data_IF_859719538743
#
_entry.id   IF_859719538743
#
_cell.length_a   1.000
_cell.length_b   1.000
_cell.length_c   1.000
_cell.angle_alpha   90.00
_cell.angle_beta   90.00
_cell.angle_gamma   90.00
#
_symmetry.space_group_name_H-M   'P 1'
#
loop_
_entity.id
_entity.type
_entity.pdbx_description
1 polymer ?
#
# COMPACT_ATOMS: atom_id res chain seq x y z
N UNK A 1 -3.72 28.70 -4.98
CA UNK A 1 -4.15 27.54 -6.16
C UNK A 1 -4.06 27.59 -7.23
N UNK A 2 -4.65 28.53 -8.02
CA UNK A 2 -4.70 28.76 -9.64
C UNK A 2 -3.38 27.77 -10.08
N UNK A 3 -2.32 28.41 -9.89
CA UNK A 3 -1.07 27.68 -10.60
C UNK A 3 -1.01 25.42 -10.51
N UNK A 4 -2.06 25.90 -9.78
CA UNK A 4 -1.93 23.87 -9.90
C UNK A 4 -2.73 23.31 -10.48
N UNK A 5 -4.01 24.00 -11.34
CA UNK A 5 -5.08 24.12 -11.59
C UNK A 5 -5.00 23.35 -13.34
N UNK A 6 -5.02 22.76 -14.05
CA UNK A 6 -4.54 22.61 -15.37
C UNK A 6 -3.33 21.58 -16.20
N UNK A 7 -2.21 21.09 -14.83
CA UNK A 7 -1.70 20.18 -14.71
C UNK A 7 -1.40 19.05 -14.64
N UNK A 8 -1.19 18.40 -15.60
CA UNK A 8 -1.48 17.06 -15.75
C UNK A 8 -0.82 15.95 -14.80
N UNK A 9 0.75 16.33 -14.34
CA UNK A 9 1.44 15.75 -13.08
C UNK A 9 2.07 16.43 -12.28
N UNK A 10 2.51 16.09 -11.06
CA UNK A 10 3.28 16.74 -10.21
C UNK A 10 4.51 17.11 -10.21
N UNK A 11 4.64 16.62 -11.67
CA UNK A 11 6.73 17.17 -12.39
C UNK A 11 6.27 18.37 -13.40
N UNK A 12 5.00 18.44 -14.45
CA UNK A 12 5.13 19.48 -14.57
C UNK A 12 4.92 21.06 -13.91
N UNK A 13 3.84 20.49 -12.79
CA UNK A 13 3.89 21.69 -11.77
C UNK A 13 5.59 21.93 -11.06
N UNK A 14 5.72 20.82 -10.72
CA UNK A 14 7.37 21.34 -10.11
C UNK A 14 8.30 22.45 -11.14
N UNK A 15 7.89 21.94 -12.68
CA UNK A 15 8.48 22.56 -13.93
C UNK A 15 8.49 23.98 -14.07
N UNK A 16 7.15 24.17 -13.77
CA UNK A 16 6.82 25.25 -14.01
C UNK A 16 7.42 26.35 -12.83
N UNK A 17 7.28 25.55 -11.36
CA UNK A 17 7.59 26.46 -10.22
C UNK A 17 9.16 26.55 -10.25
N UNK A 18 10.16 25.41 -10.51
CA UNK A 18 11.10 25.24 -10.04
C UNK A 18 12.37 25.01 -11.35
N UNK A 19 11.73 25.09 -12.51
CA UNK A 19 12.25 25.00 -14.51
C UNK A 19 12.57 23.72 -14.69
N UNK A 20 12.75 23.57 -15.56
CA UNK A 20 12.89 22.56 -16.18
C UNK A 20 13.80 20.85 -15.61
N UNK A 21 15.02 21.00 -15.49
CA UNK A 21 16.09 20.53 -14.54
C UNK A 21 15.29 19.49 -13.58
N UNK A 22 14.57 20.71 -12.61
CA UNK A 22 13.24 20.02 -11.48
C UNK A 22 12.19 19.13 -12.00
N UNK A 23 11.86 19.31 -13.55
CA UNK A 23 10.57 18.40 -13.91
C UNK A 23 10.88 17.24 -13.54
N UNK A 24 12.20 16.82 -14.88
CA UNK A 24 13.29 15.64 -14.88
C UNK A 24 13.75 15.03 -13.84
N UNK A 25 13.82 15.50 -12.81
CA UNK A 25 14.91 14.87 -11.49
C UNK A 25 13.12 13.85 -10.71
N UNK A 26 12.23 15.16 -10.67
CA UNK A 26 10.85 14.80 -10.28
C UNK A 26 9.92 13.57 -10.91
N UNK A 27 10.24 14.05 -12.19
CA UNK A 27 9.56 12.85 -12.73
C UNK A 27 10.16 11.53 -12.62
N UNK A 28 11.97 11.12 -13.02
CA UNK A 28 12.23 10.04 -12.49
C UNK A 28 12.07 9.96 -11.16
N UNK A 29 12.02 10.46 -10.35
CA UNK A 29 11.55 9.88 -9.11
C UNK A 29 10.57 9.60 -8.76
N UNK A 30 9.36 10.31 -9.37
CA UNK A 30 7.81 9.32 -9.25
C UNK A 30 7.95 8.58 -10.03
N UNK A 31 8.39 7.49 -10.91
CA UNK A 31 8.72 6.87 -12.32
C UNK A 31 9.34 5.56 -10.92
N UNK A 32 10.24 6.09 -10.64
CA UNK A 32 10.93 5.09 -9.37
C UNK A 32 9.91 4.64 -8.09
N UNK A 33 9.36 5.26 -7.59
CA UNK A 33 8.40 5.39 -6.49
C UNK A 33 7.38 4.60 -7.21
N UNK A 34 6.76 4.76 -8.27
CA UNK A 34 5.45 3.90 -8.65
C UNK A 34 5.70 2.30 -9.10
N UNK A 35 7.14 1.89 -9.58
CA UNK A 35 7.76 1.09 -9.50
C UNK A 35 7.58 0.06 -8.64
N UNK A 36 8.60 0.92 -7.35
CA UNK A 36 8.94 0.40 -6.14
C UNK A 36 7.46 -0.41 -5.38
N UNK A 37 6.14 0.63 -5.27
CA UNK A 37 4.69 0.62 -4.96
C UNK A 37 4.23 -1.22 -5.72
N UNK A 38 4.68 -0.70 -7.03
CA UNK A 38 3.85 -2.55 -8.09
C UNK A 38 4.99 -3.33 -7.27
N UNK A 39 5.67 -3.00 -7.42
CA UNK A 39 6.16 -4.18 -6.58
C UNK A 39 6.17 -5.13 -5.76
N UNK A 40 6.36 -4.24 -4.82
CA UNK A 40 5.55 -4.44 -3.35
C UNK A 40 4.24 -4.98 -3.34
N UNK A 41 3.65 -4.05 -4.21
CA UNK A 41 2.36 -4.96 -4.34
C UNK A 41 2.00 -6.68 -4.54
N UNK A 42 2.30 -6.48 -6.13
CA UNK A 42 2.58 -8.20 -5.97
C UNK A 42 3.09 -8.91 -5.16
N UNK A 43 4.77 -8.75 -4.39
CA UNK A 43 4.97 -9.20 -3.71
C UNK A 43 3.88 -9.86 -2.64
N UNK A 44 3.30 -8.61 -2.13
CA UNK A 44 2.43 -8.97 -0.92
C UNK A 44 1.15 -10.45 -1.40
N UNK A 45 0.68 -10.04 -2.97
CA UNK A 45 -0.16 -11.00 -3.28
C UNK A 45 0.46 -12.33 -3.30
N UNK A 46 1.21 -12.31 -4.24
CA UNK A 46 1.85 -13.42 -4.07
C UNK A 46 2.35 -14.32 -2.79
N UNK A 47 2.87 -13.63 -1.44
CA UNK A 47 2.98 -14.47 -0.46
C UNK A 47 1.22 -15.09 -0.26
N UNK A 48 -0.15 -14.04 -0.22
CA UNK A 48 -0.93 -14.14 -0.05
C UNK A 48 -1.00 -16.00 -0.65
N UNK A 49 -1.29 -15.23 -2.08
CA UNK A 49 -1.86 -16.76 -2.92
C UNK A 49 -1.16 -17.85 -2.30
N UNK A 50 0.60 -17.79 -2.22
CA UNK A 50 1.21 -19.14 -2.01
C UNK A 50 0.40 -19.51 -0.46
N UNK A 51 0.52 -18.71 0.14
CA UNK A 51 0.10 -19.46 2.31
C UNK A 51 -1.17 -19.61 1.85
N UNK A 52 -2.37 -19.39 1.51
CA UNK A 52 -3.79 -19.79 1.14
C UNK A 52 -4.41 -20.66 -0.23
N UNK A 53 -3.34 -20.53 -0.85
CA UNK A 53 -4.01 -21.10 -2.13
C UNK A 53 -2.68 -22.42 -1.92
N UNK A 54 -1.72 -22.81 -1.37
CA UNK A 54 -0.39 -23.74 -1.37
C UNK A 54 0.37 -23.52 -2.87
N UNK A 55 -0.11 -22.49 -3.62
CA UNK A 55 0.68 -22.31 -4.71
C UNK A 55 1.79 -21.70 -5.02
N UNK A 56 2.98 -22.52 -5.50
CA UNK A 56 4.50 -22.38 -5.75
C UNK A 56 4.25 -20.55 -5.45
N UNK A 57 5.79 -19.90 -5.32
CA UNK A 57 6.12 -19.34 -5.29
C UNK A 57 5.98 -17.89 -6.50
N UNK A 58 6.66 -19.22 -7.44
CA UNK A 58 6.90 -18.79 -8.74
C UNK A 58 5.71 -18.61 -9.79
N UNK A 59 4.63 -19.21 -9.21
CA UNK A 59 3.26 -19.43 -10.10
C UNK A 59 2.44 -18.12 -9.65
N UNK A 60 2.80 -17.83 -8.41
CA UNK A 60 1.67 -17.01 -7.49
C UNK A 60 1.99 -15.56 -7.96
N UNK A 61 3.38 -15.22 -7.70
CA UNK A 61 4.07 -14.08 -8.88
C UNK A 61 3.77 -13.73 -9.89
N UNK A 62 3.48 -14.98 -10.86
CA UNK A 62 3.10 -14.78 -12.18
C UNK A 62 1.67 -14.49 -12.12
N UNK A 63 1.00 -14.93 -11.77
CA UNK A 63 -0.88 -14.82 -11.60
C UNK A 63 -0.96 -13.55 -10.58
N UNK A 64 -0.71 -12.99 -9.93
CA UNK A 64 -0.34 -11.80 -9.30
C UNK A 64 -0.46 -10.44 -10.37
N UNK A 65 1.39 -10.71 -10.89
CA UNK A 65 1.25 -9.62 -12.08
C UNK A 65 0.66 -10.12 -13.02
N UNK A 66 0.28 -10.74 -13.88
CA UNK A 66 -0.78 -11.11 -14.77
C UNK A 66 -2.16 -10.10 -14.25
N UNK A 67 -3.00 -10.59 -13.12
CA UNK A 67 -4.32 -9.15 -12.77
C UNK A 67 -3.49 -8.48 -12.64
N UNK A 68 -2.73 -7.46 -12.30
CA UNK A 68 -2.07 -6.49 -12.37
C UNK A 68 -2.00 -5.86 -13.53
N UNK A 69 -1.13 -6.24 -14.73
CA UNK A 69 -1.20 -5.75 -15.67
C UNK A 69 -2.06 -5.81 -16.68
N UNK A 70 -2.87 -7.11 -16.91
CA UNK A 70 -4.67 -6.85 -17.45
C UNK A 70 -5.81 -6.03 -17.52
N UNK A 71 -6.13 -5.35 -15.97
CA UNK A 71 -6.78 -4.42 -15.53
C UNK A 71 -6.10 -3.30 -15.86
N UNK A 72 -4.88 -2.70 -15.75
CA UNK A 72 -4.16 -1.55 -15.70
C UNK A 72 -3.80 -1.60 -17.50
N UNK A 73 -3.78 -1.98 -18.13
CA UNK A 73 -3.63 -2.12 -19.73
C UNK A 73 -5.50 -1.99 -20.37
N UNK A 74 -6.30 -2.97 -20.04
CA UNK A 74 -7.06 -2.80 -20.66
C UNK A 74 -8.09 -1.40 -20.26
N UNK A 75 -7.79 -1.22 -19.01
CA UNK A 75 -9.21 0.06 -18.66
C UNK A 75 -7.96 1.19 -18.42
N UNK A 76 -7.08 1.44 -18.08
CA UNK A 76 -5.89 2.90 -18.03
C UNK A 76 -6.65 3.20 -16.89
N UNK A 77 -6.02 4.72 -16.80
CA UNK A 77 -6.41 4.84 -14.97
C UNK A 77 -8.36 4.80 -14.97
N UNK A 78 -9.49 4.86 -15.66
CA UNK A 78 -10.16 4.89 -15.00
C UNK A 78 -10.42 3.71 -14.17
N UNK A 79 -9.85 2.34 -14.66
CA UNK A 79 -10.15 1.15 -13.99
C UNK A 79 -9.12 0.91 -12.99
N UNK A 80 -8.37 1.25 -12.94
CA UNK A 80 -7.59 1.75 -11.70
C UNK A 80 -8.10 2.44 -10.38
N UNK A 81 -9.08 3.62 -10.83
CA UNK A 81 -9.49 4.74 -10.06
C UNK A 81 -10.57 3.48 -9.50
N UNK A 82 -11.42 2.90 -10.16
CA UNK A 82 -12.81 2.03 -9.94
C UNK A 82 -12.09 1.17 -9.20
N UNK A 83 -11.11 0.34 -8.81
CA UNK A 83 -10.70 -0.66 -8.35
C UNK A 83 -9.89 -0.03 -6.99
N UNK A 84 -9.92 1.24 -6.95
CA UNK A 84 -9.37 1.99 -5.50
C UNK A 84 -10.61 2.35 -4.80
N UNK A 85 -11.70 2.60 -5.44
CA UNK A 85 -12.76 2.91 -4.62
C UNK A 85 -13.27 1.38 -4.17
N UNK A 86 -13.26 0.10 -4.85
CA UNK A 86 -13.63 -0.90 -4.04
C UNK A 86 -12.54 -0.96 -3.27
N UNK A 87 -11.38 -0.95 -2.98
CA UNK A 87 -10.47 -1.30 -2.01
C UNK A 87 -10.59 -0.42 -0.86
N UNK A 88 -10.90 0.97 -1.31
CA UNK A 88 -11.26 2.01 -0.19
C UNK A 88 -13.18 1.86 0.81
N UNK A 89 -13.98 1.54 0.11
CA UNK A 89 -15.27 0.78 1.17
C UNK A 89 -14.70 -0.29 1.63
N UNK A 90 -13.69 -1.62 1.30
CA UNK A 90 -13.48 -2.69 1.45
C UNK A 90 -12.59 -2.52 3.28
N UNK A 91 -11.56 -1.83 2.90
CA UNK A 91 -10.67 -1.49 3.93
C UNK A 91 -11.38 -0.46 4.69
N UNK A 92 -12.22 0.46 4.55
CA UNK A 92 -13.13 1.30 5.01
C UNK A 92 -14.34 0.04 6.06
N UNK A 93 -15.06 -0.57 5.61
CA UNK A 93 -15.55 -2.26 6.44
C UNK A 93 -14.82 -2.71 6.97
N UNK A 94 -13.41 -3.51 7.02
CA UNK A 94 -13.24 -4.70 7.69
C UNK A 94 -12.21 -3.59 8.80
N UNK A 95 -11.43 -2.88 8.24
CA UNK A 95 -11.07 -1.83 9.72
C UNK A 95 -11.80 -1.35 11.17
N UNK A 96 -12.88 -1.17 10.68
CA UNK A 96 -13.20 -0.63 12.01
C UNK A 96 -14.26 -2.14 12.23
N UNK A 97 -14.99 -2.99 11.85
CA UNK A 97 -15.22 -4.19 11.98
C UNK A 97 -14.11 -4.82 13.26
N UNK A 98 -12.81 -4.81 12.37
CA UNK A 98 -11.68 -5.78 12.84
C UNK A 98 -11.43 -5.10 14.53
N UNK A 99 -11.71 -3.64 14.54
CA UNK A 99 -11.10 -2.97 15.80
C UNK A 99 -12.55 -3.09 16.83
N UNK A 100 -13.81 -3.24 16.17
CA UNK A 100 -14.63 -3.47 17.33
C UNK A 100 -14.65 -4.61 17.59
N UNK A 101 -14.45 -5.77 16.92
CA UNK A 101 -14.23 -7.11 17.43
C UNK A 101 -13.27 -7.66 17.93
N UNK A 102 -11.81 -6.70 18.79
CA UNK A 102 -10.71 -7.08 18.82
C UNK A 102 -11.15 -6.00 20.28
N UNK A 103 -12.06 -5.13 20.08
CA UNK A 103 -12.60 -4.58 21.90
C UNK A 103 -13.24 -5.42 22.32
N UNK A 104 -14.30 -5.93 21.76
CA UNK A 104 -15.32 -6.97 22.19
C UNK A 104 -14.74 -8.11 22.76
N UNK A 105 -13.55 -8.83 22.00
CA UNK A 105 -12.62 -9.75 22.94
C UNK A 105 -12.21 -9.60 23.82
N UNK A 106 -10.85 -8.62 23.93
CA UNK A 106 -10.59 -8.33 25.68
C UNK A 106 -11.17 -7.22 26.36
N UNK A 107 -12.67 -6.57 25.80
CA UNK A 107 -13.68 -5.98 26.86
C UNK A 107 -13.13 -4.74 27.71
N UNK A 108 -11.71 -5.08 28.40
CA UNK A 108 -10.99 -4.17 29.24
C UNK A 108 -9.49 -3.53 28.69
N UNK A 109 -9.70 -2.15 29.04
CA UNK A 109 -8.22 -1.82 28.82
C UNK A 109 -7.28 -2.37 29.68
N UNK A 110 -7.24 -3.22 30.50
CA UNK A 110 -6.16 -3.47 31.41
C UNK A 110 -5.85 -4.69 30.57
N UNK A 111 -6.24 -5.20 30.24
CA UNK A 111 -6.08 -6.78 29.22
C UNK A 111 -5.21 -6.20 28.43
N UNK A 112 -5.58 -5.17 27.27
CA UNK A 112 -5.14 -4.55 26.50
C UNK A 112 -3.46 -3.83 26.55
N UNK A 113 -3.44 -3.32 27.50
CA UNK A 113 -1.92 -2.85 28.31
C UNK A 113 -1.28 -3.97 28.96
N UNK A 114 -2.10 -4.90 29.40
CA UNK A 114 -1.34 -5.74 29.89
C UNK A 114 -0.27 -6.99 28.93
N UNK A 115 -1.28 -6.84 27.86
CA UNK A 115 -0.60 -7.68 27.06
C UNK A 115 0.32 -6.96 26.01
N UNK A 116 0.50 -5.73 25.76
CA UNK A 116 1.25 -4.73 25.11
C UNK A 116 2.74 -4.45 25.96
N UNK A 117 2.23 -4.83 27.15
CA UNK A 117 3.68 -4.55 28.55
C UNK A 117 4.31 -5.97 28.51
N UNK A 118 3.76 -6.56 28.34
CA UNK A 118 3.95 -8.64 29.55
C UNK A 118 4.77 -9.34 27.66
N UNK A 119 4.21 -9.25 26.42
CA UNK A 119 4.16 -9.95 25.20
C UNK A 119 5.61 -9.36 24.88
N UNK A 120 6.63 -10.38 24.63
CA UNK A 120 8.11 -10.19 24.23
C UNK A 120 8.29 -9.45 22.94
N UNK A 121 6.97 -9.86 21.66
CA UNK A 121 7.41 -9.46 20.77
C UNK A 121 6.39 -7.93 21.03
N UNK A 122 6.25 -7.45 21.59
CA UNK A 122 6.03 -5.78 22.07
C UNK A 122 7.12 -4.81 22.60
N UNK A 123 8.47 -5.79 22.86
CA UNK A 123 9.17 -4.75 23.55
C UNK A 123 10.00 -4.22 23.01
N UNK A 124 9.75 -3.30 23.32
CA UNK A 124 10.58 -1.47 22.57
C UNK A 124 11.95 -2.09 22.70
N UNK A 125 12.80 -2.33 23.48
CA UNK A 125 13.99 -2.79 23.66
C UNK A 125 14.56 -3.76 23.01
N UNK A 126 13.58 -4.78 22.47
CA UNK A 126 13.81 -5.73 20.95
C UNK A 126 13.65 -5.04 19.88
N UNK A 127 12.90 -4.43 19.65
CA UNK A 127 12.57 -3.93 18.21
C UNK A 127 13.44 -2.81 17.86
N UNK A 128 13.84 -1.79 18.71
CA UNK A 128 14.68 -1.02 18.44
C UNK A 128 16.22 -1.48 18.83
N UNK A 129 16.73 -2.45 19.32
CA UNK A 129 17.92 -2.84 19.27
C UNK A 129 18.44 -2.81 18.10
N UNK A 130 19.28 -1.77 17.52
CA UNK A 130 19.74 -1.95 16.47
C UNK A 130 21.87 -2.02 16.75
N UNK A 131 21.74 -3.35 17.37
CA UNK A 131 23.10 -4.25 17.65
C UNK A 131 23.34 -5.02 16.63
#
# INVERSE_FOLDING_TARGET
MQEFLGKLSVADVMGDLYGTHVRVISAICSIIRAATIIAMQIKVFSTIFNHFLGVDSFYATLISSMVVIIYSAFGGIRAVVFTDVFQSLAFGAFIPTLAILIWGMFGSWESIVNTLTTNPIFDPKILLDYS
#
